data_IF_023421863628
#
_entry.id   IF_023421863628
#
_cell.length_a   1.000
_cell.length_b   1.000
_cell.length_c   1.000
_cell.angle_alpha   90.00
_cell.angle_beta   90.00
_cell.angle_gamma   90.00
#
_symmetry.space_group_name_H-M   'P 1'
#
loop_
_entity.id
_entity.type
_entity.pdbx_description
1 polymer ?
#
# COMPACT_ATOMS: atom_id res chain seq x y z
N UNK A 1 -2.30 -34.78 17.92
CA UNK A 1 -0.61 -34.38 17.05
C UNK A 1 0.24 -33.32 18.16
N UNK A 2 0.88 -34.17 18.87
CA UNK A 2 1.32 -32.58 19.49
C UNK A 2 1.58 -31.68 18.53
N UNK A 3 1.61 -30.07 19.25
CA UNK A 3 1.19 -28.65 19.18
C UNK A 3 2.96 -28.53 19.30
N UNK A 4 3.26 -27.56 18.16
CA UNK A 4 4.39 -27.04 17.47
C UNK A 4 4.48 -25.49 18.29
N UNK A 5 5.38 -25.77 19.39
CA UNK A 5 5.23 -24.28 20.12
C UNK A 5 6.06 -23.21 18.95
N UNK A 6 5.67 -21.56 18.88
CA UNK A 6 6.09 -20.67 18.62
C UNK A 6 7.39 -20.88 19.87
N UNK A 7 8.57 -20.62 18.45
CA UNK A 7 9.80 -20.36 19.03
C UNK A 7 10.06 -19.05 19.74
N UNK A 8 9.92 -18.71 20.39
CA UNK A 8 10.06 -17.27 21.28
C UNK A 8 11.80 -17.02 21.23
N UNK A 9 12.45 -16.38 20.19
CA UNK A 9 13.87 -15.99 19.91
C UNK A 9 14.36 -15.16 21.32
N UNK A 10 13.68 -14.50 22.17
CA UNK A 10 14.08 -13.57 22.83
C UNK A 10 14.29 -14.20 23.81
N UNK A 11 14.58 -15.67 24.02
CA UNK A 11 14.75 -16.06 25.12
C UNK A 11 15.83 -17.28 24.90
N UNK A 12 16.42 -17.07 23.73
CA UNK A 12 18.16 -17.73 23.56
C UNK A 12 18.93 -17.58 25.13
N UNK A 13 19.20 -18.24 26.11
CA UNK A 13 19.80 -18.09 26.88
C UNK A 13 21.55 -18.50 26.29
N UNK A 14 22.20 -18.25 26.03
CA UNK A 14 23.47 -18.90 25.46
C UNK A 14 24.25 -19.56 26.73
N UNK A 15 25.08 -20.58 26.00
CA UNK A 15 25.65 -21.73 26.78
C UNK A 15 27.28 -20.73 27.43
N UNK A 16 27.49 -20.88 28.21
CA UNK A 16 28.79 -20.52 28.95
C UNK A 16 29.37 -18.96 28.60
N UNK A 17 28.57 -17.96 28.05
CA UNK A 17 29.25 -16.54 28.10
C UNK A 17 30.45 -16.10 27.05
N UNK A 18 30.15 -17.48 25.58
CA UNK A 18 30.34 -17.09 24.44
C UNK A 18 29.37 -16.53 23.90
N UNK A 19 29.79 -15.44 22.88
CA UNK A 19 28.72 -14.98 22.03
C UNK A 19 28.97 -15.66 21.08
N UNK A 20 27.92 -16.34 21.00
CA UNK A 20 27.57 -17.19 19.41
C UNK A 20 26.64 -15.78 18.78
N UNK A 21 27.43 -15.20 18.13
CA UNK A 21 27.15 -14.26 17.03
C UNK A 21 26.44 -15.33 16.24
N UNK A 22 25.39 -15.61 16.12
CA UNK A 22 24.88 -16.06 14.80
C UNK A 22 24.19 -15.11 14.01
N UNK A 23 25.26 -15.28 12.31
CA UNK A 23 25.10 -15.07 11.46
C UNK A 23 23.92 -14.10 11.11
N UNK A 24 23.37 -13.09 10.44
CA UNK A 24 22.35 -12.44 10.72
C UNK A 24 21.59 -12.81 9.27
N UNK A 25 21.75 -14.44 9.40
CA UNK A 25 21.16 -15.42 8.77
C UNK A 25 19.28 -15.28 8.76
N UNK A 26 18.79 -14.99 7.32
CA UNK A 26 17.72 -15.74 6.75
C UNK A 26 16.91 -16.77 8.02
N UNK A 27 15.71 -15.86 8.55
CA UNK A 27 14.88 -16.38 9.99
C UNK A 27 13.63 -17.02 8.88
N UNK A 28 13.40 -18.02 9.11
CA UNK A 28 11.81 -18.90 8.55
C UNK A 28 11.14 -18.68 9.34
N UNK A 29 10.04 -17.64 9.83
CA UNK A 29 8.52 -17.40 10.41
C UNK A 29 7.58 -18.24 9.87
N UNK A 30 7.09 -18.92 10.31
CA UNK A 30 5.90 -19.48 10.11
C UNK A 30 4.75 -19.38 11.10
N UNK A 31 3.78 -18.36 10.13
CA UNK A 31 2.24 -19.07 10.82
C UNK A 31 1.63 -20.28 11.17
N UNK A 32 0.33 -19.88 11.37
CA UNK A 32 -0.71 -20.99 11.95
C UNK A 32 -1.88 -21.06 10.95
N UNK A 33 -2.77 -21.66 11.38
CA UNK A 33 -4.30 -21.49 10.30
C UNK A 33 -4.89 -20.49 11.30
N UNK A 34 -4.31 -19.74 11.96
CA UNK A 34 -4.98 -19.09 12.49
C UNK A 34 -4.16 -17.16 11.96
N UNK A 35 -4.80 -15.85 12.50
CA UNK A 35 -4.18 -14.66 12.12
C UNK A 35 -3.23 -14.40 13.10
N UNK A 36 -2.04 -14.74 12.40
CA UNK A 36 -0.76 -14.38 12.87
C UNK A 36 0.17 -13.06 12.60
N UNK A 37 1.12 -12.41 13.82
CA UNK A 37 1.57 -11.37 13.45
C UNK A 37 3.08 -11.92 13.40
N UNK A 38 3.65 -11.60 12.08
CA UNK A 38 4.44 -11.69 11.95
C UNK A 38 5.84 -11.13 11.48
N UNK A 39 6.67 -10.89 12.72
CA UNK A 39 7.41 -9.94 12.54
C UNK A 39 9.20 -9.95 12.00
N UNK A 40 9.90 -9.91 10.85
CA UNK A 40 10.88 -10.35 10.11
C UNK A 40 12.32 -9.63 11.15
N UNK A 41 11.80 -8.65 11.96
CA UNK A 41 13.51 -7.93 12.72
C UNK A 41 14.29 -7.52 11.72
N UNK A 42 15.54 -7.79 11.72
CA UNK A 42 16.60 -7.30 11.40
C UNK A 42 17.12 -8.64 10.59
N UNK A 43 17.64 -8.55 9.16
CA UNK A 43 18.01 -9.65 8.27
C UNK A 43 17.34 -9.63 6.82
N UNK A 44 17.32 -10.47 6.26
CA UNK A 44 16.46 -10.97 5.28
C UNK A 44 15.82 -12.16 5.37
N UNK A 45 14.15 -12.05 5.81
CA UNK A 45 13.69 -13.22 6.42
C UNK A 45 12.80 -13.72 5.31
N UNK A 46 12.15 -14.99 5.73
CA UNK A 46 11.42 -15.60 4.79
C UNK A 46 9.99 -15.52 5.94
N UNK A 47 8.98 -15.16 5.75
CA UNK A 47 7.83 -14.76 6.56
C UNK A 47 6.53 -16.17 6.06
N UNK A 48 6.71 -17.28 6.45
CA UNK A 48 5.17 -17.86 5.74
C UNK A 48 3.53 -17.31 6.67
N UNK A 49 2.53 -17.22 5.88
CA UNK A 49 1.32 -16.61 6.76
C UNK A 49 0.64 -18.20 7.48
N UNK A 50 0.16 -18.91 6.25
CA UNK A 50 -0.65 -19.97 6.75
C UNK A 50 -2.17 -19.44 6.07
N UNK A 51 -3.10 -20.24 6.80
CA UNK A 51 -4.53 -19.69 6.49
C UNK A 51 -4.53 -18.72 8.04
N UNK A 52 -5.66 -18.02 7.58
CA UNK A 52 -5.77 -16.44 8.70
C UNK A 52 -5.44 -15.40 7.88
N UNK A 53 -6.40 -14.38 7.96
CA UNK A 53 -5.78 -12.67 7.82
C UNK A 53 -4.48 -12.40 8.62
N UNK A 54 -3.56 -12.55 7.93
CA UNK A 54 -2.02 -12.03 8.51
C UNK A 54 -1.36 -10.68 8.46
N UNK A 55 -0.43 -10.89 9.54
CA UNK A 55 0.28 -9.11 9.69
C UNK A 55 1.97 -9.71 9.39
N UNK A 56 2.31 -9.30 8.07
CA UNK A 56 3.97 -9.27 7.94
C UNK A 56 4.30 -7.56 8.39
N UNK A 57 5.14 -7.77 9.23
CA UNK A 57 6.40 -6.56 9.41
C UNK A 57 7.52 -6.85 8.55
N UNK A 58 7.82 -5.49 7.69
CA UNK A 58 8.99 -5.51 6.95
C UNK A 58 9.70 -4.65 7.06
N UNK A 59 10.71 -4.74 7.27
CA UNK A 59 12.27 -3.52 7.27
C UNK A 59 13.47 -3.99 6.61
N UNK A 60 13.47 -5.19 5.98
CA UNK A 60 14.63 -5.29 5.08
C UNK A 60 14.37 -5.66 3.46
N UNK A 61 15.53 -5.25 2.67
CA UNK A 61 15.01 -5.40 1.23
C UNK A 61 14.80 -6.62 0.69
N UNK A 62 15.45 -7.59 2.00
CA UNK A 62 15.82 -8.98 1.52
C UNK A 62 14.38 -9.74 2.04
N UNK A 63 13.84 -9.39 2.62
CA UNK A 63 12.67 -9.81 3.52
C UNK A 63 11.12 -10.44 2.51
N UNK A 64 10.99 -11.38 2.80
CA UNK A 64 9.97 -12.16 1.61
C UNK A 64 8.66 -12.62 2.94
N UNK A 65 7.40 -12.46 2.39
CA UNK A 65 6.02 -12.79 2.32
C UNK A 65 5.71 -13.62 1.55
N UNK A 66 5.06 -15.01 2.34
CA UNK A 66 4.86 -15.88 1.21
C UNK A 66 3.55 -16.74 1.46
N UNK A 67 2.28 -16.42 0.77
CA UNK A 67 1.21 -16.72 1.06
C UNK A 67 0.88 -17.46 0.23
N UNK A 68 -0.07 -18.59 0.04
CA UNK A 68 -0.93 -19.32 -1.39
C UNK A 68 -2.30 -19.06 -1.49
N UNK A 69 -2.57 -18.93 -2.57
CA UNK A 69 -3.87 -18.70 -3.03
C UNK A 69 -4.79 -19.63 -1.78
N UNK A 70 -6.45 -18.33 -1.32
CA UNK A 70 -7.31 -18.79 -1.02
C UNK A 70 -7.11 -18.94 0.95
N UNK A 71 -6.05 -18.14 1.27
CA UNK A 71 -5.53 -18.60 3.10
C UNK A 71 -5.82 -17.45 3.15
N UNK A 72 -6.08 -16.28 3.19
CA UNK A 72 -6.87 -15.06 3.69
C UNK A 72 -6.66 -13.55 3.33
N UNK A 73 -6.57 -13.09 4.05
CA UNK A 73 -6.36 -11.34 3.61
C UNK A 73 -5.45 -10.70 4.25
N UNK A 74 -4.60 -10.84 3.69
CA UNK A 74 -3.02 -10.49 4.51
C UNK A 74 -2.72 -8.86 4.13
N UNK A 75 -2.08 -8.64 5.14
CA UNK A 75 -1.79 -7.06 5.36
C UNK A 75 -0.20 -7.13 5.77
N UNK A 76 0.79 -5.93 4.75
CA UNK A 76 2.12 -6.35 4.93
C UNK A 76 2.24 -4.43 6.00
N UNK A 77 2.74 -3.96 7.14
CA UNK A 77 3.47 -3.61 7.09
C UNK A 77 4.66 -2.77 7.22
N UNK A 78 5.18 -1.81 6.01
CA UNK A 78 6.42 -1.92 5.69
C UNK A 78 6.97 -0.37 6.36
N UNK A 79 8.02 -0.49 6.60
CA UNK A 79 9.15 1.13 7.11
C UNK A 79 10.00 1.44 6.04
N UNK A 80 10.25 0.42 4.93
CA UNK A 80 10.79 0.80 3.31
C UNK A 80 9.81 0.52 2.46
N UNK A 81 10.25 1.19 1.01
CA UNK A 81 9.61 0.67 -0.52
C UNK A 81 9.39 -0.67 -0.26
N UNK A 82 8.45 -1.25 -0.53
CA UNK A 82 7.67 -2.27 -0.73
C UNK A 82 6.69 -3.03 -1.65
N UNK A 83 6.87 -4.15 -2.51
CA UNK A 83 6.31 -4.46 -3.00
C UNK A 83 5.28 -6.11 -2.51
N UNK A 84 3.65 -5.87 -2.63
CA UNK A 84 3.77 -7.23 -2.65
C UNK A 84 3.44 -8.17 -3.34
N UNK A 85 4.02 -9.21 -2.04
CA UNK A 85 3.86 -10.76 -2.64
C UNK A 85 2.78 -11.08 -3.48
N UNK A 86 2.70 -12.03 -4.57
CA UNK A 86 1.62 -13.01 -5.20
C UNK A 86 0.63 -13.20 -3.60
N UNK A 87 -0.85 -12.91 -3.55
CA UNK A 87 -1.59 -13.17 -2.75
C UNK A 87 -1.62 -12.70 -1.37
N UNK A 88 -0.96 -11.27 -1.62
CA UNK A 88 -1.17 -10.58 -0.13
C UNK A 88 -2.16 -9.51 -0.61
N UNK A 89 -3.53 -8.99 -0.02
CA UNK A 89 -3.96 -7.89 -0.47
C UNK A 89 -3.94 -6.50 0.08
N UNK A 90 -3.40 -6.44 1.29
CA UNK A 90 -2.99 -5.26 1.81
C UNK A 90 -2.37 -4.37 1.57
N UNK A 91 -0.94 -3.59 1.84
CA UNK A 91 0.05 -2.85 2.13
C UNK A 91 -0.80 -1.70 3.24
N UNK A 92 0.24 -1.43 3.58
CA UNK A 92 0.47 -0.26 4.86
C UNK A 92 1.66 0.62 5.42
N UNK A 93 1.97 1.55 4.35
CA UNK A 93 3.26 2.01 4.83
C UNK A 93 3.34 3.29 6.03
N UNK A 94 4.45 2.70 7.01
CA UNK A 94 4.20 3.12 8.04
C UNK A 94 5.59 4.42 8.51
N UNK A 95 6.13 4.64 7.78
CA UNK A 95 7.39 5.41 7.75
C UNK A 95 6.72 6.93 7.72
N UNK A 96 7.83 8.14 8.14
CA UNK A 96 7.59 9.24 7.51
C UNK A 96 8.43 9.73 6.75
N UNK A 97 9.15 9.03 5.91
CA UNK A 97 9.96 9.35 4.60
C UNK A 97 9.12 9.16 3.22
N UNK A 98 9.89 9.59 2.20
CA UNK A 98 8.45 9.13 1.20
C UNK A 98 9.41 7.55 0.98
N UNK A 99 8.09 6.54 0.77
CA UNK A 99 8.33 5.43 0.45
C UNK A 99 7.19 4.70 -0.52
N UNK A 100 7.58 4.34 -1.19
CA UNK A 100 6.80 3.60 -2.22
C UNK A 100 6.19 2.21 -1.86
N UNK A 101 5.01 2.04 -2.26
CA UNK A 101 4.46 1.14 -2.03
C UNK A 101 3.79 0.68 -3.89
N UNK A 102 3.98 -0.77 -3.81
CA UNK A 102 3.35 -1.60 -5.16
C UNK A 102 2.61 -2.57 -5.05
N UNK A 103 1.51 -2.68 -5.38
CA UNK A 103 0.49 -4.05 -5.10
C UNK A 103 0.76 -5.18 -6.23
N UNK A 104 -0.21 -6.03 -6.70
CA UNK A 104 0.51 -7.30 -7.24
C UNK A 104 -0.79 -7.36 -8.13
N UNK A 105 -0.73 -8.67 -8.67
CA UNK A 105 -2.50 -8.85 -9.89
C UNK A 105 -3.72 -8.79 -9.29
N UNK A 106 -3.92 -8.56 -8.03
CA UNK A 106 -4.77 -8.93 -7.14
C UNK A 106 -5.90 -7.48 -6.55
N UNK A 107 -7.11 -7.10 -6.28
CA UNK A 107 -7.79 -5.93 -6.17
C UNK A 107 -6.71 -5.93 -4.67
N UNK A 108 -6.00 -4.89 -4.49
CA UNK A 108 -5.31 -4.38 -3.36
C UNK A 108 -5.87 -3.21 -2.61
N UNK A 109 -5.96 -3.40 -1.00
CA UNK A 109 -5.49 -2.33 -0.43
C UNK A 109 -4.63 -1.11 0.12
N UNK A 110 -3.71 -0.48 -0.82
CA UNK A 110 -2.58 0.35 -0.28
C UNK A 110 -2.61 1.56 0.19
N UNK A 111 -2.37 1.89 1.69
CA UNK A 111 -2.11 2.77 2.63
C UNK A 111 -1.14 3.15 3.13
N UNK A 112 -0.59 4.52 2.74
CA UNK A 112 0.26 5.46 2.76
C UNK A 112 0.11 6.45 3.74
N UNK A 113 0.54 6.13 5.28
CA UNK A 113 0.15 7.18 6.39
C UNK A 113 0.98 8.54 6.56
N UNK A 114 2.04 8.30 6.14
CA UNK A 114 2.78 9.94 6.74
C UNK A 114 3.78 9.70 5.52
N UNK A 115 4.51 11.06 5.05
CA UNK A 115 5.09 11.09 4.40
C UNK A 115 4.69 11.13 2.86
N UNK A 116 5.46 11.89 1.80
CA UNK A 116 5.01 11.90 0.23
C UNK A 116 4.91 10.62 -0.18
N UNK A 117 4.18 9.79 0.08
CA UNK A 117 4.63 8.18 -0.32
C UNK A 117 4.04 8.10 -1.84
N UNK A 118 4.39 7.13 -2.81
CA UNK A 118 3.89 7.35 -4.34
C UNK A 118 3.42 5.54 -4.09
N UNK A 119 2.10 5.52 -4.20
CA UNK A 119 1.15 4.27 -4.05
C UNK A 119 1.01 3.24 -5.76
N UNK A 120 1.33 2.59 -6.25
CA UNK A 120 0.60 2.02 -7.00
C UNK A 120 -0.12 0.79 -7.09
N UNK A 121 -1.43 0.15 -7.66
CA UNK A 121 -1.96 -0.76 -7.29
C UNK A 121 -1.70 -1.64 -7.99
N UNK A 122 -1.06 -1.81 -9.42
CA UNK A 122 -0.82 -3.08 -9.92
C UNK A 122 -2.11 -3.63 -10.80
N UNK A 123 -2.25 -4.61 -11.25
CA UNK A 123 -3.50 -5.01 -12.09
C UNK A 123 -4.36 -4.81 -10.78
N UNK A 124 -5.74 -4.99 -11.44
CA UNK A 124 -6.81 -5.21 -10.44
C UNK A 124 -7.91 -4.10 -10.21
N UNK A 125 -8.64 -4.34 -9.45
CA UNK A 125 -9.72 -3.23 -8.95
C UNK A 125 -9.07 -2.74 -7.77
N UNK A 126 -7.99 -1.53 -7.17
CA UNK A 126 -7.26 -1.32 -6.23
C UNK A 126 -8.06 -0.07 -5.70
N UNK A 127 -7.66 -0.14 -4.48
CA UNK A 127 -7.88 1.05 -3.35
C UNK A 127 -7.03 1.56 -2.82
N UNK A 128 -6.64 2.72 -3.31
CA UNK A 128 -5.35 3.85 -3.19
C UNK A 128 -5.56 4.44 -1.93
N UNK A 129 -4.85 4.55 -0.49
CA UNK A 129 -5.34 5.69 0.57
C UNK A 129 -3.72 6.74 0.71
N UNK A 130 -3.98 7.55 0.25
CA UNK A 130 -3.30 8.43 0.63
C UNK A 130 -3.35 8.93 2.22
N UNK A 131 -2.03 9.33 3.00
CA UNK A 131 -2.71 9.99 4.04
C UNK A 131 -1.75 11.29 3.83
N UNK A 132 -1.17 12.06 4.98
CA UNK A 132 -1.06 13.33 5.01
C UNK A 132 0.23 13.87 4.47
N UNK A 133 0.14 14.73 3.59
CA UNK A 133 0.60 15.50 2.00
C UNK A 133 0.04 15.92 0.90
N UNK A 134 0.53 16.55 0.30
CA UNK A 134 -0.63 17.30 -0.58
C UNK A 134 -0.62 16.30 -2.30
N UNK A 135 -1.49 16.04 -2.97
CA UNK A 135 -1.26 15.69 -4.14
C UNK A 135 -1.87 16.63 -5.30
N UNK A 136 -0.85 16.74 -5.83
CA UNK A 136 -0.93 17.72 -7.08
C UNK A 136 -2.05 17.29 -8.36
N UNK A 137 -3.18 18.67 -8.59
CA UNK A 137 -3.73 18.13 -10.11
C UNK A 137 -3.35 18.54 -10.83
N UNK A 138 -3.28 18.11 -12.34
CA UNK A 138 -3.25 19.00 -13.19
C UNK A 138 -4.60 19.55 -14.40
N UNK A 139 -4.65 20.38 -14.31
CA UNK A 139 -5.58 21.44 -15.10
C UNK A 139 -5.74 21.34 -16.37
N UNK A 140 -7.04 20.41 -17.23
CA UNK A 140 -6.52 20.33 -18.58
C UNK A 140 -7.83 20.95 -19.13
N UNK A 141 -8.45 21.61 -18.88
CA UNK A 141 -9.94 22.36 -18.53
C UNK A 141 -11.03 21.71 -19.60
N UNK A 142 -11.39 21.78 -20.82
CA UNK A 142 -12.66 21.07 -21.40
C UNK A 142 -12.70 19.74 -21.89
N UNK A 143 -11.08 19.58 -22.43
CA UNK A 143 -10.76 18.56 -22.96
C UNK A 143 -11.13 17.07 -21.92
N UNK A 144 -11.42 16.37 -23.13
CA UNK A 144 -11.21 14.66 -22.03
C UNK A 144 -10.67 14.23 -21.58
N UNK A 145 -10.41 13.58 -20.03
CA UNK A 145 -9.26 13.03 -19.74
C UNK A 145 -8.82 12.43 -20.82
N UNK A 146 -7.20 12.45 -20.52
CA UNK A 146 -6.20 11.70 -21.47
C UNK A 146 -5.71 10.56 -20.69
N UNK A 147 -6.28 9.93 -19.60
CA UNK A 147 -5.80 8.49 -18.66
C UNK A 147 -4.56 8.87 -18.30
N UNK A 148 -4.23 10.22 -17.43
CA UNK A 148 -3.18 10.65 -16.81
C UNK A 148 -4.02 10.65 -15.57
N UNK A 149 -3.65 10.22 -14.36
CA UNK A 149 -4.10 10.17 -12.86
C UNK A 149 -3.35 11.50 -12.64
N UNK A 150 -4.82 11.89 -11.82
CA UNK A 150 -4.30 13.66 -11.02
C UNK A 150 -5.12 14.50 -12.18
N UNK A 151 -5.45 14.55 -13.14
CA UNK A 151 -6.47 15.77 -13.91
C UNK A 151 -7.84 16.11 -13.57
N UNK A 152 -7.87 17.14 -13.61
CA UNK A 152 -8.97 18.34 -13.66
C UNK A 152 -9.83 18.65 -14.76
N UNK A 153 -10.95 18.00 -15.22
CA UNK A 153 -11.59 19.27 -16.40
C UNK A 153 -13.02 20.09 -15.59
N UNK A 154 -13.39 20.54 -16.90
CA UNK A 154 -14.96 21.66 -16.57
C UNK A 154 -16.05 20.99 -17.42
N UNK A 155 -16.94 20.87 -17.78
CA UNK A 155 -18.11 21.04 -17.87
C UNK A 155 -19.03 22.52 -17.47
N UNK A 156 -20.09 22.93 -18.84
CA UNK A 156 -20.55 23.92 -18.27
C UNK A 156 -22.29 22.95 -18.51
N UNK A 157 -22.93 23.04 -17.72
CA UNK A 157 -24.42 22.26 -16.97
C UNK A 157 -25.14 22.81 -16.35
N UNK A 158 -26.47 23.29 -17.49
CA UNK A 158 -27.91 23.80 -17.34
C UNK A 158 -27.24 25.29 -16.38
N UNK A 159 -26.88 26.03 -16.75
CA UNK A 159 -26.25 27.52 -15.86
C UNK A 159 -24.80 27.16 -14.25
N UNK A 160 -24.77 25.83 -14.27
CA UNK A 160 -23.94 25.44 -13.46
C UNK A 160 -22.29 25.28 -14.09
N UNK A 161 -20.90 25.06 -13.41
CA UNK A 161 -19.75 24.08 -13.68
C UNK A 161 -19.86 22.60 -12.86
N UNK A 162 -19.76 21.96 -13.74
CA UNK A 162 -19.36 20.39 -13.35
C UNK A 162 -17.51 20.24 -12.96
N UNK A 163 -16.94 20.51 -11.96
CA UNK A 163 -15.23 20.25 -12.15
C UNK A 163 -15.35 18.83 -12.25
N UNK A 164 -14.92 17.83 -12.86
CA UNK A 164 -14.40 16.42 -12.81
C UNK A 164 -12.78 16.10 -12.44
N UNK A 165 -12.26 15.03 -11.93
CA UNK A 165 -11.45 14.65 -11.24
C UNK A 165 -11.52 13.11 -11.73
N UNK A 166 -10.16 12.84 -12.39
CA UNK A 166 -9.53 11.58 -12.70
C UNK A 166 -8.43 11.11 -12.03
N UNK A 167 -8.51 10.63 -11.03
CA UNK A 167 -7.41 10.03 -9.38
C UNK A 167 -6.54 8.85 -9.76
N UNK A 168 -7.37 8.31 -10.77
CA UNK A 168 -6.47 6.48 -10.70
C UNK A 168 -6.15 6.68 -12.51
N UNK A 169 -6.37 7.81 -13.58
CA UNK A 169 -5.81 7.53 -15.10
C UNK A 169 -6.81 6.86 -15.95
N UNK A 170 -7.78 6.05 -15.09
CA UNK A 170 -8.72 5.34 -16.03
C UNK A 170 -9.70 6.26 -17.25
N UNK A 171 -9.27 7.24 -17.69
CA UNK A 171 -9.92 8.50 -18.42
C UNK A 171 -11.83 8.47 -18.13
N UNK A 172 -11.71 8.22 -16.90
CA UNK A 172 -13.44 8.15 -16.42
C UNK A 172 -12.98 9.52 -15.17
N UNK A 173 -14.49 9.94 -14.98
CA UNK A 173 -14.47 10.47 -13.66
C UNK A 173 -14.56 9.61 -12.42
N UNK A 174 -13.48 10.03 -11.31
CA UNK A 174 -13.68 9.50 -10.15
C UNK A 174 -14.59 10.22 -9.34
N UNK A 175 -14.14 11.41 -9.43
CA UNK A 175 -14.75 12.61 -8.60
C UNK A 175 -15.57 13.68 -9.49
N UNK A 176 -16.85 14.72 -9.07
CA UNK A 176 -17.31 15.25 -9.27
C UNK A 176 -17.94 16.68 -8.76
N UNK A 177 -17.42 18.22 -8.61
CA UNK A 177 -18.02 19.22 -7.71
C UNK A 177 -18.68 20.13 -8.57
N UNK A 178 -19.87 19.81 -8.16
CA UNK A 178 -20.52 20.78 -8.78
C UNK A 178 -20.76 22.72 -8.15
N UNK A 179 -20.75 23.59 -9.17
CA UNK A 179 -20.16 24.81 -9.09
C UNK A 179 -21.99 25.57 -9.22
N UNK A 180 -22.43 25.67 -8.54
CA UNK A 180 -23.67 26.32 -8.62
C UNK A 180 -23.81 27.17 -9.24
N UNK A 181 -24.47 28.24 -10.07
CA UNK A 181 -24.96 29.95 -10.45
C UNK A 181 -23.77 30.17 -11.16
N UNK A 182 -22.37 29.65 -11.95
CA UNK A 182 -21.58 29.76 -12.37
C UNK A 182 -21.32 29.14 -13.55
N UNK A 183 -21.90 30.32 -14.77
CA UNK A 183 -22.14 29.44 -16.16
C UNK A 183 -21.10 29.23 -16.68
N UNK A 184 -19.41 29.19 -16.40
CA UNK A 184 -18.29 29.68 -17.15
C UNK A 184 -16.96 29.65 -15.71
N UNK A 185 -16.04 28.90 -16.51
CA UNK A 185 -14.99 29.13 -15.99
C UNK A 185 -14.02 29.04 -16.34
N UNK A 186 -12.44 29.76 -16.90
CA UNK A 186 -11.50 29.61 -17.36
C UNK A 186 -10.34 29.33 -16.06
N UNK A 187 -9.17 28.60 -17.22
CA UNK A 187 -8.08 28.09 -16.67
C UNK A 187 -7.56 29.12 -15.86
N UNK A 188 -7.58 30.53 -15.61
CA UNK A 188 -7.42 31.65 -14.98
C UNK A 188 -8.15 31.44 -13.47
N UNK A 189 -9.43 30.73 -13.54
CA UNK A 189 -10.21 30.51 -12.09
C UNK A 189 -9.57 29.82 -11.25
N UNK A 190 -8.58 28.68 -11.53
CA UNK A 190 -7.64 27.97 -10.93
C UNK A 190 -6.15 28.13 -10.24
N UNK A 191 -5.90 28.68 -9.24
CA UNK A 191 -5.07 28.76 -8.40
C UNK A 191 -3.85 27.74 -8.29
N UNK A 192 -3.29 27.62 -9.23
CA UNK A 192 -1.81 26.46 -8.91
C UNK A 192 -1.03 27.28 -8.44
#
# INVERSE_FOLDING_TARGET
MPKGNAVDCSKIRTDNGRSIQFPISLLKLFGSPDNDFLDGGAGNDQMYGGAGDDTYVVGAAGDQTIELAGEGTDTVRSFINWTLAANVKRLELQGSSKLNGIGNALNNTLVGYSGNNELSGGDGNDRLIGGAGNQAFSFIGTAGFSGVAGQLRYSNFSGNVIIYADVNGDSAADMQILVAGTTFMAGTDFIV
#
